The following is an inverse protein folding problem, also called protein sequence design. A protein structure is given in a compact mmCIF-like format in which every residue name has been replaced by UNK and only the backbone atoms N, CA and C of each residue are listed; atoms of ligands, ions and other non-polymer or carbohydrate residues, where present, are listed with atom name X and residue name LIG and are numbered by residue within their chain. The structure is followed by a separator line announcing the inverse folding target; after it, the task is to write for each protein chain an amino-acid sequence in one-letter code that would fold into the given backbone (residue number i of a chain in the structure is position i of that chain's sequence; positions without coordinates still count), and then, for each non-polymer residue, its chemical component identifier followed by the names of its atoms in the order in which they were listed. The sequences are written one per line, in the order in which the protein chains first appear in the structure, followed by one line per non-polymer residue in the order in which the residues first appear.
data_IF_137614473951
#
_entry.id   IF_137614473951
#
_cell.length_a   1.000
_cell.length_b   1.000
_cell.length_c   1.000
_cell.angle_alpha   90.00
_cell.angle_beta   90.00
_cell.angle_gamma   90.00
#
_symmetry.space_group_name_H-M   'P 1'
#
loop_
_entity.id
_entity.type
_entity.pdbx_description
1 polymer ?
#
# COMPACT_ATOMS: atom_id res chain seq x y z
N UNK A 1 8.02 -7.78 -32.86
CA UNK A 1 6.73 -7.16 -31.87
C UNK A 1 6.81 -8.13 -30.69
N UNK A 2 8.12 -8.92 -30.44
CA UNK A 2 8.51 -9.83 -29.26
C UNK A 2 9.13 -9.32 -28.42
N UNK A 3 10.23 -8.54 -28.69
CA UNK A 3 11.54 -8.44 -28.00
C UNK A 3 11.08 -7.01 -27.23
N UNK A 4 10.01 -6.05 -27.64
CA UNK A 4 10.11 -5.50 -26.21
C UNK A 4 9.16 -5.55 -25.05
N UNK A 5 8.57 -7.13 -25.41
CA UNK A 5 8.36 -7.44 -24.32
C UNK A 5 8.65 -8.16 -22.77
N UNK A 6 9.50 -8.79 -23.68
CA UNK A 6 11.15 -8.97 -22.36
C UNK A 6 12.21 -7.63 -22.07
N UNK A 7 11.96 -6.49 -22.45
CA UNK A 7 13.05 -5.24 -22.00
C UNK A 7 12.17 -4.74 -20.76
N UNK A 8 10.78 -5.08 -20.98
CA UNK A 8 9.75 -4.12 -19.53
C UNK A 8 10.27 -5.21 -18.61
N UNK A 9 10.19 -6.39 -18.28
CA UNK A 9 9.93 -7.22 -17.24
C UNK A 9 11.37 -6.84 -16.50
N UNK A 10 13.34 -6.69 -16.86
CA UNK A 10 14.23 -6.45 -15.98
C UNK A 10 14.04 -5.26 -15.26
N UNK A 11 13.72 -4.05 -16.26
CA UNK A 11 13.39 -2.71 -15.87
C UNK A 11 12.18 -2.16 -14.70
N UNK A 12 10.89 -3.25 -14.88
CA UNK A 12 10.01 -2.80 -13.82
C UNK A 12 10.19 -3.21 -12.58
N UNK A 13 10.83 -4.70 -12.72
CA UNK A 13 11.68 -5.03 -11.11
C UNK A 13 12.03 -4.20 -10.59
N UNK A 14 13.15 -3.67 -11.33
CA UNK A 14 14.15 -2.73 -11.21
C UNK A 14 13.52 -1.75 -9.99
N UNK A 15 12.76 -1.35 -11.20
CA UNK A 15 12.02 -0.20 -10.01
C UNK A 15 10.97 -0.51 -9.42
N UNK A 16 10.34 -1.46 -9.16
CA UNK A 16 9.72 -1.92 -8.09
C UNK A 16 10.44 -2.47 -7.19
N UNK A 17 11.93 -2.52 -7.05
CA UNK A 17 12.69 -2.85 -5.51
C UNK A 17 13.47 -1.18 -5.27
N UNK A 18 13.51 -0.29 -6.21
CA UNK A 18 13.74 0.99 -6.08
C UNK A 18 12.45 1.50 -5.19
N UNK A 19 10.95 1.52 -5.20
CA UNK A 19 10.01 1.97 -4.80
C UNK A 19 9.77 1.42 -3.35
N UNK A 20 10.07 -0.15 -3.46
CA UNK A 20 9.96 -1.14 -2.13
C UNK A 20 8.25 -1.25 -1.96
N UNK A 21 7.85 -1.72 -3.43
CA UNK A 21 6.58 -1.63 -3.25
C UNK A 21 5.39 -2.95 -2.51
N UNK A 22 6.74 -3.48 -1.29
CA UNK A 22 6.48 -4.68 -0.79
C UNK A 22 6.15 -4.33 0.32
N UNK A 23 6.33 -3.05 0.77
CA UNK A 23 6.17 -2.12 2.09
C UNK A 23 5.61 -0.58 1.61
N UNK A 24 5.78 -0.02 0.62
CA UNK A 24 5.51 1.16 0.62
C UNK A 24 3.72 0.78 -0.58
N UNK A 25 2.92 1.72 -0.07
CA UNK A 25 1.54 1.76 -0.79
C UNK A 25 1.94 2.55 -1.91
N UNK A 26 1.13 2.27 -3.26
CA UNK A 26 1.31 3.09 -4.27
C UNK A 26 0.78 4.09 -4.52
N UNK A 27 -0.72 4.61 -3.75
CA UNK A 27 -1.46 5.33 -3.15
C UNK A 27 -2.60 4.70 -2.09
N UNK A 28 -4.14 5.38 -1.96
CA UNK A 28 -4.97 4.76 -1.25
C UNK A 28 -6.03 4.73 -2.51
N UNK A 29 -6.85 3.51 -2.44
CA UNK A 29 -7.87 3.67 -2.71
C UNK A 29 -9.27 3.15 -2.27
N UNK A 30 -10.41 3.41 -2.38
CA UNK A 30 -11.27 2.60 -1.55
C UNK A 30 -10.77 0.80 -1.86
N UNK A 31 -10.87 0.42 -2.12
CA UNK A 31 -10.15 -0.98 -2.40
C UNK A 31 -8.36 -1.50 -2.61
N UNK A 32 -7.70 -1.82 -1.18
CA UNK A 32 -6.26 -2.32 -1.74
C UNK A 32 -5.86 -3.61 -1.36
N UNK A 33 -4.81 -4.06 -2.28
CA UNK A 33 -4.26 -5.15 -1.80
C UNK A 33 -3.15 -4.57 -0.88
N UNK A 34 -3.14 -5.63 0.41
CA UNK A 34 -1.65 -5.23 0.68
C UNK A 34 -1.14 -6.64 1.25
N UNK A 35 -0.17 -6.67 1.71
CA UNK A 35 0.74 -7.45 1.85
C UNK A 35 1.59 -7.52 3.41
N UNK A 36 2.39 -8.37 4.23
CA UNK A 36 2.65 -8.51 5.49
C UNK A 36 3.40 -7.23 5.99
N UNK A 37 4.44 -6.81 4.74
CA UNK A 37 5.03 -5.97 4.64
C UNK A 37 5.12 -4.53 4.56
N UNK A 38 3.55 -4.33 3.85
CA UNK A 38 2.69 -3.02 4.22
C UNK A 38 1.95 -2.98 5.42
N UNK A 39 1.42 -3.78 6.26
CA UNK A 39 0.71 -3.71 7.32
C UNK A 39 1.76 -3.93 8.25
N UNK A 40 2.99 -4.11 8.43
CA UNK A 40 4.37 -4.03 9.56
C UNK A 40 4.39 -2.44 9.63
N UNK A 41 4.63 -1.93 8.48
CA UNK A 41 5.21 -0.65 8.46
C UNK A 41 4.16 0.26 9.69
N UNK A 42 5.32 1.37 10.28
CA UNK A 42 4.21 2.27 11.36
C UNK A 42 4.07 3.68 10.71
N UNK A 43 3.03 3.80 11.61
CA UNK A 43 2.70 5.13 11.20
C UNK A 43 1.73 5.57 12.57
N UNK A 44 2.57 6.94 13.15
CA UNK A 44 2.39 7.60 14.68
C UNK A 44 2.71 6.97 15.59
N UNK A 45 4.01 5.62 15.38
CA UNK A 45 4.34 4.93 16.17
C UNK A 45 3.70 3.26 16.43
N UNK A 46 2.53 3.10 15.36
CA UNK A 46 1.45 2.14 15.45
C UNK A 46 2.09 1.21 14.32
N UNK A 47 2.04 -0.05 14.17
CA UNK A 47 1.81 -1.00 12.89
C UNK A 47 0.74 -0.64 12.16
N UNK A 48 0.51 -0.29 10.95
CA UNK A 48 -0.63 0.12 9.80
C UNK A 48 -1.79 -0.35 10.39
N UNK A 49 -1.64 -2.42 10.25
CA UNK A 49 -2.71 -2.75 10.97
C UNK A 49 -3.46 -2.27 11.94
N UNK A 50 -2.71 -1.96 13.14
CA UNK A 50 -3.71 -1.58 13.93
C UNK A 50 -3.95 -0.46 14.05
N UNK A 51 -2.91 0.60 13.51
CA UNK A 51 -3.73 1.75 13.41
C UNK A 51 -4.67 2.23 12.46
N UNK A 52 -5.04 1.35 11.44
CA UNK A 52 -6.40 0.97 10.49
C UNK A 52 -7.57 0.85 11.85
N UNK A 53 -7.18 -0.47 12.67
CA UNK A 53 -8.20 -0.88 13.48
C UNK A 53 -8.70 0.47 14.34
N UNK A 54 -7.90 0.71 15.16
CA UNK A 54 -7.54 2.04 16.54
C UNK A 54 -8.71 3.15 15.62
N UNK A 55 -8.80 3.47 14.32
CA UNK A 55 -9.15 4.57 14.13
C UNK A 55 -10.47 4.39 13.12
N UNK A 56 -10.87 2.82 13.10
CA UNK A 56 -11.81 2.28 12.25
C UNK A 56 -12.06 2.82 10.99
N UNK A 57 -10.62 2.99 10.56
CA UNK A 57 -10.21 3.51 8.69
C UNK A 57 -10.16 2.79 7.58
N UNK A 58 -11.76 1.68 7.95
CA UNK A 58 -12.13 0.81 6.95
C UNK A 58 -11.91 -0.31 7.50
N UNK A 59 -12.19 -1.76 6.79
CA UNK A 59 -11.52 -3.10 6.91
C UNK A 59 -10.66 -3.93 6.58
N UNK A 60 -9.78 -4.94 7.13
CA UNK A 60 -8.62 -5.41 7.06
C UNK A 60 -9.25 -6.89 6.51
N UNK A 61 -9.03 -7.37 5.77
CA UNK A 61 -9.84 -9.18 5.26
C UNK A 61 -8.72 -9.93 5.06
N UNK A 62 -8.24 -10.74 5.52
CA UNK A 62 -7.19 -11.81 4.88
C UNK A 62 -7.71 -12.25 3.66
N UNK A 63 -7.23 -12.22 2.49
CA UNK A 63 -7.32 -13.19 1.69
C UNK A 63 -6.53 -14.19 1.20
N UNK A 64 -5.43 -13.95 1.36
CA UNK A 64 -4.37 -15.76 1.29
C UNK A 64 -3.51 -15.76 2.37
N UNK A 65 -2.50 -16.83 2.38
CA UNK A 65 -1.18 -16.55 3.88
C UNK A 65 -0.73 -15.64 3.44
N UNK A 66 -0.67 -14.22 2.29
CA UNK A 66 0.45 -13.37 2.06
C UNK A 66 -0.49 -12.17 1.70
N UNK A 67 -1.38 -12.40 1.34
CA UNK A 67 -2.82 -11.00 0.60
C UNK A 67 -3.89 -10.87 1.90
N UNK A 68 -3.45 -8.96 2.16
CA UNK A 68 -4.80 -8.93 2.34
C UNK A 68 -5.55 -7.65 1.64
N UNK A 69 -6.61 -7.87 2.28
CA UNK A 69 -8.31 -6.55 1.27
C UNK A 69 -7.96 -5.76 2.24
N UNK A 70 -7.77 -4.39 1.87
CA UNK A 70 -8.12 -3.40 2.92
C UNK A 70 -9.03 -2.15 2.15
N UNK A 71 -10.37 -2.37 2.72
CA UNK A 71 -11.45 -1.55 2.21
C UNK A 71 -11.83 -0.42 2.83
N UNK A 72 -11.78 0.65 2.11
CA UNK A 72 -11.70 1.85 2.71
C UNK A 72 -13.15 2.67 2.40
N UNK A 73 -13.58 3.36 2.94
CA UNK A 73 -15.05 3.95 2.60
C UNK A 73 -14.34 5.49 1.78
N UNK A 74 -15.04 5.52 0.65
CA UNK A 74 -14.93 6.43 0.43
C UNK A 74 -14.44 7.97 0.35
N UNK A 75 -15.48 8.44 1.03
CA UNK A 75 -15.27 9.36 1.88
C UNK A 75 -14.30 9.49 3.08
N UNK A 76 -13.60 8.86 3.70
CA UNK A 76 -12.44 8.78 4.31
C UNK A 76 -10.83 8.75 3.47
N UNK A 77 -11.00 8.50 2.04
CA UNK A 77 -9.96 8.01 1.59
C UNK A 77 -9.21 9.59 1.40
N UNK A 78 -9.63 10.66 1.31
CA UNK A 78 -8.55 11.76 1.33
C UNK A 78 -8.03 12.21 2.47
N UNK A 79 -8.93 12.18 3.96
CA UNK A 79 -7.98 11.82 4.80
C UNK A 79 -6.88 11.21 4.79
N UNK A 80 -7.40 9.89 5.05
CA UNK A 80 -6.48 8.55 5.48
C UNK A 80 -5.06 8.85 4.38
N UNK A 81 -5.49 9.09 3.09
CA UNK A 81 -4.59 9.17 1.83
C UNK A 81 -3.06 10.41 2.15
N UNK A 82 -4.04 11.34 2.87
CA UNK A 82 -3.02 12.16 3.56
C UNK A 82 -1.93 11.80 4.51
N UNK A 83 -2.63 11.46 5.38
CA UNK A 83 -1.88 10.79 6.75
C UNK A 83 -0.35 9.80 6.59
N UNK A 84 -1.28 9.38 5.43
CA UNK A 84 -0.18 8.08 4.82
C UNK A 84 0.79 8.38 3.74
N UNK A 85 0.58 9.61 3.05
CA UNK A 85 1.93 10.54 2.63
C UNK A 85 2.71 11.20 3.45
N UNK A 86 1.95 12.12 4.49
CA UNK A 86 2.73 12.40 5.08
C UNK A 86 3.63 11.75 6.58
N UNK A 87 3.13 10.58 6.63
CA UNK A 87 4.29 9.15 7.22
C UNK A 87 5.23 8.63 6.12
N UNK A 88 4.76 9.27 5.04
CA UNK A 88 6.13 8.11 3.90
C UNK A 88 5.69 6.77 3.38
N UNK A 89 4.36 6.25 3.54
CA UNK A 89 3.74 5.04 3.75
C UNK A 89 3.52 4.88 1.89
N UNK A 90 3.18 6.15 1.39
CA UNK A 90 2.77 6.00 -0.15
C UNK A 90 4.07 6.30 -0.82
N UNK A 91 4.11 6.12 -2.32
CA UNK A 91 5.33 6.15 -3.46
C UNK A 91 5.21 8.13 -3.57
N UNK A 92 3.83 7.71 -3.79
CA UNK A 92 3.47 9.48 -3.98
C UNK A 92 3.44 10.27 -3.09
N UNK A 93 4.15 11.31 -3.58
CA UNK A 93 4.69 12.36 -2.69
C UNK A 93 3.60 13.99 -3.34
N UNK A 94 3.81 14.66 -1.64
CA UNK A 94 2.87 15.94 -2.37
C UNK A 94 3.38 16.93 -2.96
#
# INVERSE_FOLDING_TARGET
MKEQSFAFGPTFRAESARRQLDQNLRDLYPFNLLSKGHLDRRIEGKRLAHWIEENSFGVIRKLSAITWQWDVPPRDVPTIRRRLIDAGLTVVKQ
#
